data_IF_936952913449
#
_entry.id   IF_936952913449
#
_cell.length_a   1.000
_cell.length_b   1.000
_cell.length_c   1.000
_cell.angle_alpha   90.00
_cell.angle_beta   90.00
_cell.angle_gamma   90.00
#
_symmetry.space_group_name_H-M   'P 1'
#
loop_
_entity.id
_entity.type
_entity.pdbx_description
1 polymer ?
#
# COMPACT_ATOMS: atom_id res chain seq x y z
N UNK A 1 -5.06 -152.31 32.77
CA UNK A 1 -6.16 -152.37 33.34
C UNK A 1 -6.15 -153.99 33.83
N UNK A 2 -7.40 -153.80 35.25
CA UNK A 2 -8.29 -155.88 34.97
C UNK A 2 -9.13 -155.67 34.15
N UNK A 3 -9.05 -156.83 32.90
CA UNK A 3 -9.85 -157.18 32.09
C UNK A 3 -11.24 -157.37 32.64
N UNK A 4 -12.42 -157.09 31.56
CA UNK A 4 -13.69 -157.15 31.82
C UNK A 4 -14.00 -158.37 32.44
N UNK A 5 -13.25 -159.59 32.02
CA UNK A 5 -13.58 -160.49 32.60
C UNK A 5 -13.23 -161.05 33.81
N UNK A 6 -12.19 -160.42 34.19
CA UNK A 6 -11.87 -160.76 35.53
C UNK A 6 -11.93 -159.95 36.40
N UNK A 7 -13.13 -158.81 36.00
CA UNK A 7 -13.54 -158.33 36.67
C UNK A 7 -15.53 -158.67 37.42
N UNK A 8 -15.81 -159.58 35.98
CA UNK A 8 -16.88 -159.99 36.65
C UNK A 8 -17.10 -161.61 37.09
N UNK A 9 -15.64 -162.72 36.96
CA UNK A 9 -15.25 -163.53 38.11
C UNK A 9 -15.46 -163.06 39.52
N UNK A 10 -14.76 -161.36 39.81
CA UNK A 10 -14.68 -161.56 41.09
C UNK A 10 -16.00 -160.91 41.64
N UNK A 11 -16.87 -160.26 40.59
CA UNK A 11 -17.97 -159.50 41.14
C UNK A 11 -19.15 -160.70 41.57
N UNK A 12 -19.26 -161.80 40.12
CA UNK A 12 -20.42 -162.39 40.01
C UNK A 12 -21.17 -163.11 41.64
N UNK A 13 -20.16 -163.58 42.79
CA UNK A 13 -20.33 -164.21 43.78
C UNK A 13 -21.14 -163.35 44.94
N UNK A 14 -20.73 -161.81 44.78
CA UNK A 14 -21.05 -160.94 45.34
C UNK A 14 -22.25 -159.95 45.61
N UNK A 15 -22.55 -159.98 44.37
CA UNK A 15 -23.47 -158.94 43.71
C UNK A 15 -24.81 -159.54 43.23
N UNK A 16 -24.48 -160.94 42.46
CA UNK A 16 -25.39 -161.36 41.73
C UNK A 16 -25.11 -161.71 40.05
N UNK A 17 -26.19 -162.57 39.20
CA UNK A 17 -25.63 -162.74 37.60
C UNK A 17 -26.47 -161.23 37.35
N UNK A 18 -27.08 -160.84 37.20
CA UNK A 18 -27.81 -159.66 36.84
C UNK A 18 -27.14 -158.56 37.35
N UNK A 19 -26.92 -158.37 38.61
CA UNK A 19 -26.58 -157.26 39.02
C UNK A 19 -25.20 -156.80 38.66
N UNK A 20 -24.55 -157.48 38.70
CA UNK A 20 -22.83 -157.61 38.18
C UNK A 20 -23.28 -157.62 36.66
N UNK A 21 -23.74 -158.01 36.08
CA UNK A 21 -24.24 -157.35 34.20
C UNK A 21 -24.00 -156.09 33.92
N UNK A 22 -25.15 -155.71 35.28
CA UNK A 22 -25.87 -154.51 35.13
C UNK A 22 -24.95 -153.00 35.54
N UNK A 23 -23.83 -153.31 36.80
CA UNK A 23 -22.80 -152.84 36.74
C UNK A 23 -21.74 -152.51 35.93
N UNK A 24 -20.87 -153.73 35.11
CA UNK A 24 -20.61 -153.90 34.10
C UNK A 24 -21.10 -152.96 33.17
N UNK A 25 -22.16 -153.32 32.39
CA UNK A 25 -22.77 -152.53 31.31
C UNK A 25 -22.74 -151.30 32.03
N UNK A 26 -23.53 -150.57 32.94
CA UNK A 26 -23.08 -149.45 33.62
C UNK A 26 -21.67 -148.54 33.25
N UNK A 27 -20.75 -149.44 33.87
CA UNK A 27 -18.94 -148.96 33.80
C UNK A 27 -18.96 -148.83 32.56
N UNK A 28 -19.17 -150.31 31.89
CA UNK A 28 -18.34 -150.01 29.94
C UNK A 28 -19.26 -148.78 29.56
N UNK A 29 -20.30 -148.37 29.49
CA UNK A 29 -21.02 -147.70 29.28
C UNK A 29 -20.82 -146.13 29.56
N UNK A 30 -20.27 -145.56 30.59
CA UNK A 30 -19.95 -144.78 31.38
C UNK A 30 -18.34 -144.72 30.87
N UNK A 31 -18.10 -145.39 30.38
CA UNK A 31 -16.23 -145.41 30.33
C UNK A 31 -16.53 -145.27 28.77
N UNK A 32 -17.37 -145.85 27.86
CA UNK A 32 -17.38 -145.41 26.75
C UNK A 32 -17.95 -144.03 26.72
N UNK A 33 -19.17 -143.43 27.24
CA UNK A 33 -19.29 -141.66 27.04
C UNK A 33 -18.24 -140.98 27.84
N UNK A 34 -17.31 -141.55 28.44
CA UNK A 34 -16.40 -140.52 29.04
C UNK A 34 -15.38 -140.48 27.90
N UNK A 35 -14.87 -142.02 27.25
CA UNK A 35 -14.19 -141.73 25.70
C UNK A 35 -14.92 -140.91 24.87
N UNK A 36 -15.95 -141.40 24.20
CA UNK A 36 -16.34 -140.47 23.51
C UNK A 36 -16.59 -138.60 23.75
N UNK A 37 -17.10 -138.04 25.14
CA UNK A 37 -16.93 -136.90 25.35
C UNK A 37 -15.21 -136.62 25.68
N UNK A 38 -14.77 -137.45 25.66
CA UNK A 38 -13.23 -136.75 25.41
C UNK A 38 -12.00 -137.08 23.97
N UNK A 39 -12.97 -137.65 23.25
CA UNK A 39 -12.37 -137.59 21.79
C UNK A 39 -13.41 -136.71 21.23
N UNK A 40 -14.96 -136.15 21.73
CA UNK A 40 -15.43 -134.87 20.99
C UNK A 40 -14.80 -133.57 21.64
N UNK A 41 -13.73 -133.79 22.85
CA UNK A 41 -13.17 -132.69 23.55
C UNK A 41 -12.23 -132.97 23.05
N UNK A 42 -11.35 -133.37 22.15
CA UNK A 42 -10.19 -133.79 21.35
C UNK A 42 -10.12 -132.71 20.02
N UNK A 43 -11.63 -133.09 19.27
CA UNK A 43 -12.21 -132.85 18.02
C UNK A 43 -12.29 -131.84 17.90
N UNK A 44 -13.37 -130.70 18.91
CA UNK A 44 -13.09 -129.32 19.48
C UNK A 44 -12.04 -128.44 19.65
N UNK A 45 -10.77 -129.30 20.25
CA UNK A 45 -9.25 -128.76 20.86
C UNK A 45 -8.85 -128.36 19.54
N UNK A 46 -8.87 -129.43 18.96
CA UNK A 46 -8.35 -129.10 17.22
C UNK A 46 -8.83 -128.44 16.29
N UNK A 47 -10.49 -128.28 16.25
CA UNK A 47 -11.27 -127.36 15.31
C UNK A 47 -10.74 -126.10 15.70
N UNK A 48 -10.43 -125.77 17.54
CA UNK A 48 -10.25 -124.30 17.49
C UNK A 48 -8.98 -123.53 17.52
N UNK A 49 -8.06 -124.79 17.60
CA UNK A 49 -6.31 -124.57 17.19
C UNK A 49 -6.27 -124.07 15.58
N UNK A 50 -7.45 -124.45 14.74
CA UNK A 50 -7.11 -124.40 13.05
C UNK A 50 -8.12 -123.39 13.22
N UNK A 51 -8.60 -122.60 13.67
CA UNK A 51 -9.61 -121.95 13.80
C UNK A 51 -8.82 -120.66 14.16
N UNK A 52 -8.32 -120.58 15.49
CA UNK A 52 -7.20 -119.75 16.02
C UNK A 52 -6.30 -119.50 14.55
N UNK A 53 -5.32 -120.36 14.32
CA UNK A 53 -4.39 -119.84 13.14
C UNK A 53 -5.32 -119.43 11.63
N UNK A 54 -6.33 -119.67 11.53
CA UNK A 54 -7.40 -118.81 10.42
C UNK A 54 -7.01 -117.77 11.00
N UNK A 55 -7.74 -117.41 12.03
CA UNK A 55 -7.63 -116.07 12.60
C UNK A 55 -6.67 -115.12 12.38
N UNK A 56 -5.68 -116.35 13.15
CA UNK A 56 -4.13 -115.40 13.37
C UNK A 56 -3.64 -114.50 11.26
N UNK A 57 -3.93 -116.31 10.93
CA UNK A 57 -3.34 -115.55 9.55
C UNK A 57 -4.01 -115.02 8.52
N UNK A 58 -5.28 -114.40 8.56
CA UNK A 58 -6.51 -113.18 8.28
C UNK A 58 -5.51 -112.11 9.08
N UNK A 59 -5.53 -111.54 10.04
CA UNK A 59 -5.19 -110.66 10.99
C UNK A 59 -3.85 -110.56 10.22
N UNK A 60 -2.98 -111.36 9.88
CA UNK A 60 -1.79 -110.89 9.64
C UNK A 60 -2.02 -110.31 8.41
N UNK A 61 -2.82 -110.97 7.73
CA UNK A 61 -2.96 -110.36 5.75
C UNK A 61 -3.65 -108.75 6.20
N UNK A 62 -4.64 -108.77 7.15
CA UNK A 62 -5.45 -107.27 6.72
C UNK A 62 -4.60 -106.17 7.45
N UNK A 63 -3.53 -106.84 8.15
CA UNK A 63 -2.28 -106.18 8.92
C UNK A 63 -1.18 -105.54 7.88
N UNK A 64 -1.28 -106.26 6.71
CA UNK A 64 -0.29 -106.15 5.92
C UNK A 64 -0.70 -105.21 4.72
N UNK A 65 -1.77 -105.61 4.14
CA UNK A 65 -2.86 -104.68 3.60
C UNK A 65 -3.28 -103.29 4.10
N UNK A 66 -3.51 -103.15 5.38
CA UNK A 66 -4.32 -102.28 5.82
C UNK A 66 -2.18 -101.23 5.76
N UNK A 67 -1.46 -101.86 7.13
CA UNK A 67 0.21 -101.04 6.51
C UNK A 67 0.24 -100.98 4.90
N UNK A 68 -0.03 -101.40 4.48
CA UNK A 68 0.52 -101.47 2.56
C UNK A 68 -0.54 -99.76 2.29
N UNK A 69 -1.73 -100.17 2.38
CA UNK A 69 -2.76 -98.41 1.93
C UNK A 69 -2.31 -97.42 2.71
N UNK A 70 -2.07 -97.70 4.33
CA UNK A 70 -1.50 -96.28 4.76
C UNK A 70 -0.04 -95.75 4.26
N UNK A 71 0.75 -96.90 3.53
CA UNK A 71 1.82 -96.17 3.05
C UNK A 71 1.95 -96.06 1.81
N UNK A 72 0.26 -96.32 0.83
CA UNK A 72 0.32 -95.48 -0.23
C UNK A 72 -0.52 -93.94 -0.10
N UNK A 73 -1.69 -93.62 0.61
CA UNK A 73 -1.86 -92.83 0.76
C UNK A 73 -1.33 -91.53 1.99
N UNK A 74 -0.05 -92.41 2.71
CA UNK A 74 1.04 -91.08 2.71
C UNK A 74 1.81 -90.41 1.64
N UNK A 75 2.18 -91.61 1.06
CA UNK A 75 3.37 -91.08 -0.36
C UNK A 75 1.93 -89.95 -1.29
N UNK A 76 0.38 -90.51 -1.42
CA UNK A 76 -0.04 -89.41 -2.37
C UNK A 76 0.12 -88.12 -1.78
N UNK A 77 -0.17 -88.17 -0.19
CA UNK A 77 -0.70 -86.60 0.12
C UNK A 77 0.93 -86.08 0.53
N UNK A 78 2.09 -87.14 0.30
CA UNK A 78 3.51 -86.07 0.81
C UNK A 78 3.74 -85.56 -1.03
N UNK A 79 2.93 -85.93 -1.83
CA UNK A 79 2.97 -85.90 -3.46
C UNK A 79 2.05 -84.48 -3.67
N UNK A 80 1.30 -84.96 -2.94
CA UNK A 80 0.43 -83.38 -3.79
C UNK A 80 1.07 -82.49 -2.71
N UNK A 81 0.96 -82.43 -1.58
CA UNK A 81 1.83 -81.63 -1.14
C UNK A 81 3.13 -80.90 -1.46
N UNK A 82 3.69 -81.61 -2.06
CA UNK A 82 5.12 -81.25 -2.67
C UNK A 82 4.61 -80.52 -4.25
N UNK A 83 3.49 -80.75 -4.59
CA UNK A 83 3.00 -80.09 -5.63
C UNK A 83 2.31 -79.39 -5.15
N UNK A 84 1.71 -78.73 -4.05
CA UNK A 84 1.09 -77.23 -3.51
C UNK A 84 2.02 -76.38 -3.65
N UNK A 85 3.09 -77.04 -2.20
CA UNK A 85 4.40 -75.96 -2.81
C UNK A 85 4.85 -75.42 -3.36
N UNK A 86 5.14 -76.23 -4.20
CA UNK A 86 5.67 -75.81 -5.45
C UNK A 86 5.22 -74.82 -6.49
N UNK A 87 3.68 -75.08 -6.28
CA UNK A 87 3.15 -73.90 -7.50
C UNK A 87 2.41 -72.74 -6.23
N UNK A 88 2.88 -72.78 -5.19
CA UNK A 88 2.70 -71.49 -4.23
C UNK A 88 4.12 -70.92 -4.39
N UNK A 89 5.48 -71.52 -4.60
CA UNK A 89 6.48 -70.68 -4.87
C UNK A 89 6.43 -70.31 -6.49
N UNK A 90 5.89 -70.69 -6.99
CA UNK A 90 5.46 -69.99 -8.60
C UNK A 90 5.22 -68.54 -8.36
N UNK A 91 4.21 -69.25 -8.19
CA UNK A 91 2.84 -67.52 -7.83
C UNK A 91 3.65 -66.84 -7.17
N UNK A 92 4.10 -66.66 -5.58
CA UNK A 92 4.86 -65.86 -4.81
C UNK A 92 6.18 -65.05 -6.41
N UNK A 93 6.70 -66.19 -7.02
CA UNK A 93 7.52 -65.88 -7.58
C UNK A 93 7.25 -64.65 -8.50
N UNK A 94 6.16 -64.99 -9.39
CA UNK A 94 5.52 -64.16 -10.83
C UNK A 94 4.83 -62.82 -9.49
N UNK A 95 4.16 -62.85 -8.59
CA UNK A 95 3.95 -61.51 -7.82
C UNK A 95 5.37 -60.68 -7.33
N UNK A 96 5.93 -61.19 -6.90
CA UNK A 96 6.95 -60.65 -6.67
C UNK A 96 7.59 -59.86 -8.09
N UNK A 97 7.94 -60.72 -9.10
CA UNK A 97 8.04 -59.96 -10.22
C UNK A 97 7.40 -59.13 -10.74
N UNK A 98 6.27 -59.19 -11.02
CA UNK A 98 5.05 -58.36 -11.38
C UNK A 98 5.10 -56.89 -10.44
N UNK A 99 5.42 -57.07 -8.97
CA UNK A 99 5.02 -55.77 -7.84
C UNK A 99 6.78 -55.29 -8.34
N UNK A 100 7.75 -55.68 -8.80
CA UNK A 100 8.94 -55.07 -9.05
C UNK A 100 9.11 -54.51 -9.80
N UNK A 101 8.04 -54.84 -11.47
CA UNK A 101 7.85 -54.01 -12.78
C UNK A 101 6.91 -53.06 -11.96
N UNK A 102 6.09 -53.22 -11.10
CA UNK A 102 4.93 -51.69 -10.91
C UNK A 102 6.08 -50.49 -10.00
N UNK A 103 7.09 -51.42 -9.48
CA UNK A 103 7.63 -49.83 -9.03
C UNK A 103 8.56 -49.80 -9.32
N UNK A 104 9.29 -50.17 -10.54
CA UNK A 104 10.25 -49.30 -11.26
C UNK A 104 9.14 -48.65 -12.21
N UNK A 105 7.72 -48.59 -12.84
CA UNK A 105 7.66 -48.36 -13.83
C UNK A 105 7.40 -46.71 -12.66
N UNK A 106 6.47 -47.14 -11.45
CA UNK A 106 6.16 -45.90 -10.80
C UNK A 106 7.02 -44.65 -10.22
N UNK A 107 8.70 -45.94 -10.11
CA UNK A 107 9.93 -44.83 -9.97
C UNK A 107 10.40 -43.88 -11.38
N UNK A 108 9.92 -44.50 -12.29
CA UNK A 108 10.33 -43.91 -13.65
C UNK A 108 9.19 -42.97 -13.74
N UNK A 109 7.78 -42.81 -13.35
CA UNK A 109 6.96 -41.78 -13.79
C UNK A 109 7.46 -41.23 -12.58
N UNK A 110 7.77 -41.16 -11.62
CA UNK A 110 8.30 -39.75 -10.44
C UNK A 110 9.37 -39.09 -10.96
N UNK A 111 10.22 -39.52 -11.37
CA UNK A 111 11.35 -39.18 -12.00
C UNK A 111 11.03 -38.29 -13.09
N UNK A 112 10.20 -38.70 -13.51
CA UNK A 112 9.63 -37.73 -14.67
C UNK A 112 9.31 -36.71 -14.54
N UNK A 113 8.23 -36.67 -13.22
CA UNK A 113 7.57 -35.58 -13.00
C UNK A 113 8.11 -34.64 -12.03
N UNK A 114 9.31 -35.15 -11.61
CA UNK A 114 9.73 -34.44 -11.02
C UNK A 114 10.98 -33.56 -11.86
N UNK A 115 11.93 -34.27 -13.00
CA UNK A 115 12.12 -33.21 -14.13
C UNK A 115 11.15 -32.16 -14.51
N UNK A 116 10.12 -32.69 -15.01
CA UNK A 116 8.77 -31.73 -15.63
C UNK A 116 9.06 -29.97 -14.50
N UNK A 117 8.72 -30.86 -13.28
CA UNK A 117 8.22 -29.35 -12.53
C UNK A 117 9.68 -29.00 -12.17
N UNK A 118 10.95 -29.65 -12.20
CA UNK A 118 12.69 -28.50 -12.22
C UNK A 118 12.30 -27.72 -13.52
N UNK A 119 12.06 -28.36 -14.74
CA UNK A 119 12.22 -27.73 -15.69
C UNK A 119 11.09 -26.28 -15.55
N UNK A 120 9.71 -26.43 -15.60
CA UNK A 120 8.86 -25.71 -15.71
C UNK A 120 8.98 -24.58 -14.77
N UNK A 121 9.45 -25.15 -13.44
CA UNK A 121 10.06 -23.86 -12.46
C UNK A 121 11.47 -23.25 -12.56
N UNK A 122 12.45 -23.70 -13.38
CA UNK A 122 13.42 -23.12 -14.48
C UNK A 122 12.81 -21.81 -15.44
N UNK A 123 12.08 -22.37 -16.06
CA UNK A 123 11.57 -21.52 -16.74
C UNK A 123 10.96 -20.19 -16.30
N UNK A 124 9.93 -20.69 -15.60
CA UNK A 124 9.38 -19.69 -15.01
C UNK A 124 9.90 -18.75 -14.32
N UNK A 125 10.63 -19.08 -13.53
CA UNK A 125 12.09 -18.33 -13.04
C UNK A 125 12.55 -17.49 -13.86
N UNK A 126 13.36 -18.04 -15.03
CA UNK A 126 13.99 -17.25 -15.56
C UNK A 126 13.03 -15.97 -16.53
N UNK A 127 12.03 -16.35 -16.76
CA UNK A 127 10.40 -15.64 -17.42
C UNK A 127 10.41 -14.33 -15.82
N UNK A 128 10.61 -14.35 -14.81
CA UNK A 128 10.20 -13.51 -13.86
C UNK A 128 11.38 -12.52 -13.79
N UNK A 129 12.93 -12.79 -13.70
CA UNK A 129 13.95 -12.18 -13.94
C UNK A 129 13.35 -11.33 -14.83
N UNK A 130 13.37 -12.10 -16.35
CA UNK A 130 13.15 -10.92 -17.03
C UNK A 130 12.30 -9.79 -16.91
N UNK A 131 11.40 -10.17 -16.65
CA UNK A 131 9.80 -9.10 -16.51
C UNK A 131 10.52 -8.24 -15.68
N UNK A 132 11.25 -8.49 -14.24
CA UNK A 132 11.99 -7.89 -13.16
C UNK A 132 12.66 -6.98 -14.21
N UNK A 133 13.80 -7.46 -14.62
CA UNK A 133 14.66 -6.36 -15.41
C UNK A 133 13.94 -5.60 -16.77
N UNK A 134 13.06 -5.81 -17.41
CA UNK A 134 12.33 -4.77 -17.80
C UNK A 134 11.69 -4.25 -17.17
N UNK A 135 10.88 -4.33 -16.06
CA UNK A 135 10.15 -3.34 -15.32
C UNK A 135 11.50 -2.63 -14.30
N UNK A 136 12.70 -2.48 -14.42
CA UNK A 136 13.57 -2.20 -13.31
C UNK A 136 14.12 -0.87 -14.68
N UNK A 137 14.59 -1.56 -15.77
CA UNK A 137 14.62 -0.49 -16.50
C UNK A 137 14.02 0.48 -17.13
N UNK A 138 12.63 -0.01 -17.24
CA UNK A 138 11.65 1.27 -17.15
C UNK A 138 11.52 2.11 -16.27
N UNK A 139 11.65 1.70 -15.08
CA UNK A 139 10.73 2.59 -14.08
C UNK A 139 12.32 3.70 -13.93
N UNK A 140 13.95 3.16 -14.53
CA UNK A 140 15.05 4.28 -14.64
C UNK A 140 15.07 5.08 -15.67
N UNK A 141 13.99 4.38 -16.77
CA UNK A 141 14.41 5.44 -17.87
C UNK A 141 13.04 6.89 -17.29
N UNK A 142 11.88 5.98 -16.93
CA UNK A 142 10.97 6.94 -16.55
C UNK A 142 11.37 8.06 -15.45
N UNK A 143 12.00 7.66 -14.40
CA UNK A 143 12.61 8.87 -13.75
C UNK A 143 13.69 9.83 -14.25
N UNK A 144 14.50 9.25 -15.37
CA UNK A 144 15.92 10.18 -16.04
C UNK A 144 14.64 11.50 -16.68
N UNK A 145 13.56 10.63 -17.63
CA UNK A 145 12.77 11.64 -18.00
C UNK A 145 12.06 12.92 -17.48
N UNK A 146 11.37 12.51 -16.07
CA UNK A 146 11.12 12.75 -15.28
C UNK A 146 12.07 14.11 -14.19
N UNK A 147 13.00 13.47 -13.92
CA UNK A 147 14.30 14.63 -13.33
C UNK A 147 15.01 15.25 -15.27
N UNK A 148 14.92 14.95 -15.95
CA UNK A 148 15.09 16.02 -17.19
C UNK A 148 14.14 17.18 -17.35
N UNK A 149 12.51 16.77 -17.49
CA UNK A 149 11.87 17.63 -17.50
C UNK A 149 11.99 18.72 -16.56
N UNK A 150 11.60 18.02 -15.10
CA UNK A 150 11.89 19.20 -13.94
C UNK A 150 12.95 20.23 -14.11
N UNK A 151 14.16 19.64 -14.60
CA UNK A 151 15.42 21.01 -15.32
C UNK A 151 15.00 21.64 -15.70
N UNK A 152 14.10 21.25 -17.43
CA UNK A 152 14.25 22.10 -18.19
C UNK A 152 13.04 22.84 -17.81
N UNK A 153 12.09 22.97 -16.83
CA UNK A 153 11.39 23.54 -16.29
C UNK A 153 11.16 24.26 -15.30
N UNK A 154 12.49 24.23 -14.10
CA UNK A 154 13.17 25.11 -13.36
C UNK A 154 14.37 26.02 -14.30
N UNK A 155 14.63 25.65 -15.23
CA UNK A 155 15.56 26.67 -16.17
C UNK A 155 14.77 27.63 -16.83
N UNK A 156 13.85 27.10 -17.25
CA UNK A 156 12.67 28.04 -18.06
C UNK A 156 11.84 29.19 -17.20
N UNK A 157 11.71 28.80 -15.91
CA UNK A 157 10.84 29.33 -14.85
C UNK A 157 11.92 30.50 -13.79
N UNK A 158 13.27 29.93 -14.00
CA UNK A 158 14.30 30.67 -13.78
C UNK A 158 14.47 32.19 -14.93
N UNK A 159 14.55 31.60 -15.98
CA UNK A 159 14.52 32.86 -17.37
C UNK A 159 13.40 33.33 -17.27
N UNK A 160 12.43 32.95 -17.06
CA UNK A 160 10.97 33.80 -16.37
C UNK A 160 11.14 35.02 -15.62
N UNK A 161 11.57 34.40 -14.68
CA UNK A 161 11.80 35.37 -13.27
C UNK A 161 12.62 36.76 -13.93
N UNK A 162 14.07 36.01 -14.58
CA UNK A 162 15.06 37.03 -14.61
C UNK A 162 14.58 38.23 -15.57
N UNK A 163 13.98 37.96 -16.40
CA UNK A 163 13.77 38.36 -17.49
C UNK A 163 11.87 40.09 -16.76
N UNK A 164 11.57 39.19 -16.08
CA UNK A 164 10.22 40.17 -14.92
C UNK A 164 11.19 41.34 -14.22
N UNK A 165 12.06 40.81 -13.25
CA UNK A 165 13.21 41.69 -12.71
C UNK A 165 13.70 42.32 -13.84
N UNK A 166 14.11 42.13 -14.42
CA UNK A 166 14.55 42.85 -15.32
C UNK A 166 13.74 43.94 -16.36
N UNK A 167 12.41 43.88 -16.59
CA UNK A 167 11.47 44.43 -17.07
C UNK A 167 11.10 45.07 -16.04
N UNK A 168 11.06 45.19 -14.72
CA UNK A 168 10.48 45.97 -13.39
C UNK A 168 11.54 46.98 -12.94
N UNK A 169 12.85 46.92 -13.08
CA UNK A 169 13.63 47.93 -12.93
C UNK A 169 14.14 48.66 -13.48
N UNK A 170 13.69 48.18 -15.41
CA UNK A 170 13.22 49.10 -16.38
C UNK A 170 12.34 50.31 -16.16
N UNK A 171 10.96 49.57 -15.71
CA UNK A 171 9.87 50.46 -15.42
C UNK A 171 10.31 51.48 -14.16
N UNK A 172 10.90 50.70 -12.85
CA UNK A 172 11.25 51.66 -12.03
C UNK A 172 12.04 53.12 -12.50
N UNK A 173 12.91 52.29 -13.07
CA UNK A 173 14.36 53.54 -13.99
C UNK A 173 13.12 54.94 -14.66
N UNK A 174 12.78 54.10 -15.79
CA UNK A 174 11.39 55.64 -16.39
C UNK A 174 10.86 55.77 -15.75
N UNK A 175 10.14 55.50 -14.55
CA UNK A 175 9.17 56.09 -13.21
C UNK A 175 10.07 57.47 -12.56
N UNK A 176 11.59 56.70 -12.44
CA UNK A 176 12.27 57.63 -11.62
C UNK A 176 12.64 59.08 -12.71
N UNK A 177 12.72 58.58 -13.37
CA UNK A 177 13.50 59.77 -14.60
C UNK A 177 12.61 60.50 -15.16
N UNK A 178 11.19 60.18 -15.37
CA UNK A 178 9.91 60.85 -16.11
C UNK A 178 9.82 61.78 -14.12
N UNK A 179 9.91 61.21 -12.94
CA UNK A 179 9.50 62.04 -12.00
C UNK A 179 11.07 63.58 -11.50
N UNK A 180 11.65 63.08 -11.89
CA UNK A 180 13.01 63.92 -11.98
C UNK A 180 12.65 64.79 -13.17
N UNK A 181 12.42 64.52 -14.52
CA UNK A 181 12.01 65.99 -14.90
C UNK A 181 10.86 66.50 -14.90
N UNK A 182 9.56 65.83 -14.23
CA UNK A 182 8.65 66.92 -13.78
C UNK A 182 8.98 67.33 -12.72
N UNK A 183 9.62 67.29 -11.81
CA UNK A 183 9.71 68.14 -10.81
C UNK A 183 11.17 69.29 -11.17
N UNK A 184 11.96 69.08 -12.10
CA UNK A 184 12.68 70.08 -12.73
C UNK A 184 12.07 70.96 -13.17
N UNK A 185 10.87 70.80 -14.42
CA UNK A 185 10.07 71.48 -14.52
C UNK A 185 8.94 72.46 -13.50
N UNK A 186 8.48 71.72 -12.70
CA UNK A 186 7.91 72.69 -11.93
C UNK A 186 9.33 73.88 -10.95
N UNK A 187 10.07 73.04 -11.01
CA UNK A 187 10.90 74.13 -10.16
C UNK A 187 11.46 75.51 -10.96
N UNK A 188 11.39 75.29 -12.40
CA UNK A 188 11.58 76.02 -13.39
C UNK A 188 10.34 76.99 -13.54
N UNK A 189 9.30 76.30 -13.69
CA UNK A 189 8.15 76.98 -13.50
C UNK A 189 7.52 78.13 -12.17
N UNK A 190 8.38 77.20 -11.53
CA UNK A 190 8.14 78.17 -9.90
C UNK A 190 9.17 79.22 -9.92
N UNK A 191 10.57 79.42 -10.44
CA UNK A 191 11.23 80.44 -10.42
C UNK A 191 11.05 81.31 -11.73
N UNK A 192 10.08 81.00 -12.65
CA UNK A 192 10.07 81.90 -13.41
C UNK A 192 8.63 83.06 -13.01
N UNK A 193 7.85 82.23 -12.07
CA UNK A 193 6.67 83.00 -11.63
C UNK A 193 7.12 83.76 -10.54
N UNK A 194 8.18 83.24 -9.86
CA UNK A 194 8.90 84.46 -8.55
C UNK A 194 9.15 85.45 -8.69
N UNK A 195 9.79 85.53 -10.38
CA UNK A 195 10.54 86.56 -11.39
C UNK A 195 9.39 87.30 -11.68
N UNK A 196 8.23 86.93 -11.93
CA UNK A 196 7.54 87.46 -12.61
C UNK A 196 6.98 88.45 -11.69
N UNK A 197 6.46 88.20 -10.35
CA UNK A 197 5.68 89.00 -8.98
C UNK A 197 6.79 89.73 -8.70
N UNK A 198 8.35 89.23 -8.55
CA UNK A 198 9.15 90.42 -8.25
C UNK A 198 9.17 91.48 -9.38
N UNK A 199 9.45 91.18 -10.63
CA UNK A 199 9.04 92.51 -11.33
C UNK A 199 7.81 93.17 -11.44
N UNK A 200 6.95 92.45 -11.03
CA UNK A 200 5.44 93.38 -10.74
C UNK A 200 5.64 94.45 -9.65
N UNK A 201 6.25 93.51 -8.16
CA UNK A 201 6.53 94.57 -6.93
C UNK A 201 6.95 95.69 -7.38
N UNK A 202 8.18 95.36 -8.17
CA UNK A 202 9.23 96.71 -8.23
C UNK A 202 8.63 98.14 -8.95
N UNK A 203 7.68 97.46 -10.04
CA UNK A 203 7.56 98.15 -11.13
C UNK A 203 5.91 99.03 -10.16
N UNK A 204 5.44 98.16 -9.36
CA UNK A 204 4.53 98.87 -8.64
C UNK A 204 4.85 99.84 -7.39
N UNK A 205 5.96 99.54 -6.34
CA UNK A 205 6.98 100.28 -6.01
C UNK A 205 7.54 101.97 -6.91
N UNK A 206 8.23 101.27 -8.37
CA UNK A 206 8.34 102.86 -8.85
C UNK A 206 6.91 103.39 -9.30
N UNK A 207 6.13 102.99 -9.58
CA UNK A 207 4.89 103.78 -9.80
C UNK A 207 4.09 104.73 -8.63
N UNK A 208 4.07 103.73 -7.28
CA UNK A 208 3.80 104.84 -6.22
C UNK A 208 4.91 105.64 -5.82
N UNK A 209 6.14 105.49 -5.70
CA UNK A 209 7.17 106.53 -5.92
C UNK A 209 6.81 107.75 -6.96
N UNK A 210 6.89 107.73 -8.04
CA UNK A 210 6.16 108.44 -9.21
C UNK A 210 5.00 109.24 -8.69
N UNK A 211 4.13 108.41 -7.84
CA UNK A 211 2.49 109.37 -7.87
C UNK A 211 2.79 110.04 -6.47
N UNK A 212 3.83 109.25 -5.59
CA UNK A 212 3.94 110.36 -4.49
C UNK A 212 4.79 111.98 -4.79
N UNK A 213 5.71 111.62 -6.39
CA UNK A 213 6.38 113.08 -6.32
C UNK A 213 5.80 113.89 -7.36
N UNK A 214 4.35 112.93 -7.71
CA UNK A 214 3.26 113.71 -8.49
C UNK A 214 2.62 114.80 -7.70
N UNK A 215 2.27 113.89 -6.45
CA UNK A 215 1.62 114.59 -5.52
C UNK A 215 2.19 115.73 -4.96
N UNK A 216 3.66 115.46 -4.71
CA UNK A 216 4.25 116.27 -4.09
C UNK A 216 4.14 117.70 -4.91
N UNK A 217 4.37 117.48 -6.10
CA UNK A 217 4.35 118.68 -6.75
C UNK A 217 3.11 119.51 -6.77
N UNK A 218 2.49 118.48 -6.71
CA UNK A 218 0.94 119.45 -7.03
C UNK A 218 0.76 119.96 -5.44
N UNK A 219 0.82 119.38 -4.11
CA UNK A 219 0.55 119.81 -3.23
C UNK A 219 1.53 121.75 -2.88
N UNK A 220 2.91 121.53 -3.65
CA UNK A 220 4.02 122.43 -3.49
C UNK A 220 2.88 123.58 -4.60
N UNK A 221 2.49 123.49 -5.91
CA UNK A 221 2.32 124.11 -6.73
C UNK A 221 1.03 124.72 -6.33
N UNK A 222 -0.26 124.00 -5.63
CA UNK A 222 -1.57 124.89 -4.71
C UNK A 222 -1.13 125.44 -3.75
N UNK A 223 0.06 125.65 -2.45
CA UNK A 223 1.05 126.15 -2.07
C UNK A 223 1.08 127.25 -2.95
N UNK A 224 1.80 127.52 -3.47
CA UNK A 224 2.38 128.24 -4.21
C UNK A 224 0.48 129.63 -4.66
N UNK A 225 -0.07 128.85 -5.22
CA UNK A 225 -1.02 129.46 -6.39
C UNK A 225 -1.77 130.29 -4.62
N UNK A 226 -2.06 129.41 -3.45
CA UNK A 226 -2.54 129.94 -2.75
C UNK A 226 -1.62 131.50 -2.03
N UNK A 227 -0.26 131.34 -2.32
CA UNK A 227 0.57 132.63 -1.75
C UNK A 227 0.41 133.59 -2.50
N UNK A 228 0.19 133.43 -3.74
CA UNK A 228 0.01 134.59 -5.10
C UNK A 228 -1.38 134.84 -4.76
N UNK A 229 -2.54 133.80 -4.15
CA UNK A 229 -3.69 134.59 -3.92
C UNK A 229 -3.53 135.01 -2.57
N UNK A 230 -2.95 135.40 -1.73
CA UNK A 230 -3.32 135.96 -0.43
C UNK A 230 -2.46 137.18 -1.36
N UNK A 231 -1.08 137.25 -1.98
CA UNK A 231 -0.55 138.13 -2.62
C UNK A 231 -1.70 139.54 -3.48
N UNK A 232 -2.59 138.65 -4.05
CA UNK A 232 -3.35 139.40 -5.07
C UNK A 232 -4.24 139.86 -3.86
N UNK A 233 -4.79 139.39 -2.63
CA UNK A 233 -5.46 139.82 -2.45
C UNK A 233 -5.16 141.03 -1.30
N UNK A 234 -4.05 141.02 -0.27
CA UNK A 234 -3.04 142.06 0.42
C UNK A 234 -2.73 143.47 -1.06
N UNK A 235 -2.85 142.84 -1.86
CA UNK A 235 -2.58 143.85 -2.91
C UNK A 235 -3.79 144.81 -3.10
N UNK A 236 -4.46 143.67 -3.52
CA UNK A 236 -6.01 144.58 -3.85
C UNK A 236 -6.21 144.95 -2.02
N UNK A 237 -6.21 144.80 -1.00
CA UNK A 237 -6.51 145.48 0.36
C UNK A 237 -5.64 146.87 0.19
N UNK A 238 -4.16 146.80 -0.21
CA UNK A 238 -3.67 147.65 0.15
C UNK A 238 -3.87 149.00 -1.47
N UNK A 239 -4.64 148.64 -2.06
CA UNK A 239 -4.99 149.37 -3.90
C UNK A 239 -6.08 150.00 -2.76
N UNK A 240 -7.26 149.18 -2.79
CA UNK A 240 -8.41 150.01 -1.67
C UNK A 240 -8.05 150.81 -0.35
N UNK A 241 -6.97 150.16 0.13
CA UNK A 241 -6.47 151.33 1.16
C UNK A 241 -6.17 152.92 0.77
N UNK A 242 -5.52 152.91 -0.47
CA UNK A 242 -5.12 153.87 -1.60
C UNK A 242 -6.50 154.69 -1.96
N UNK A 243 -7.21 153.73 -2.08
CA UNK A 243 -8.36 154.19 -2.94
C UNK A 243 -9.73 154.88 -1.84
N UNK A 244 -9.40 154.37 -0.99
CA UNK A 244 -9.92 154.84 0.28
C UNK A 244 -9.77 156.19 0.86
N UNK A 245 -8.16 155.73 0.88
CA UNK A 245 -7.35 157.38 1.63
C UNK A 245 -7.63 158.51 0.38
N UNK A 246 -7.21 157.90 -0.48
CA UNK A 246 -7.41 159.41 -1.86
C UNK A 246 -8.68 159.80 -1.57
N UNK A 247 -9.96 158.89 -1.23
CA UNK A 247 -11.25 159.21 -2.00
C UNK A 247 -11.37 160.25 -0.30
N UNK A 248 -10.85 159.77 1.04
CA UNK A 248 -10.94 160.45 2.09
C UNK A 248 -10.35 162.16 1.93
N UNK A 249 -9.05 161.98 1.37
CA UNK A 249 -8.58 163.67 1.28
C UNK A 249 -9.12 164.34 0.46
N UNK A 250 -9.53 163.51 -1.14
CA UNK A 250 -10.47 163.90 -2.03
C UNK A 250 -11.67 164.60 -1.46
N UNK A 251 -12.49 164.09 -0.33
CA UNK A 251 -13.64 164.90 -0.08
C UNK A 251 -12.58 165.63 0.98
N UNK A 252 -12.15 165.60 1.81
CA UNK A 252 -11.48 166.56 2.85
C UNK A 252 -10.90 167.76 2.36
N UNK A 253 -10.39 167.62 0.97
CA UNK A 253 -9.83 168.77 -0.26
C UNK A 253 -11.21 169.60 -0.01
N UNK A 254 -12.02 168.54 -0.51
CA UNK A 254 -13.40 169.41 -1.69
C UNK A 254 -14.20 169.96 -0.49
N UNK A 255 -14.46 169.85 0.76
CA UNK A 255 -14.84 170.42 2.03
C UNK A 255 -14.17 171.57 2.75
N UNK A 256 -12.49 171.70 2.35
CA UNK A 256 -11.62 172.36 3.14
C UNK A 256 -11.95 173.52 1.74
N UNK A 257 -11.74 172.96 0.76
CA UNK A 257 -12.35 173.94 -0.66
C UNK A 257 -13.76 174.91 -0.38
N UNK A 258 -14.91 174.30 -0.02
CA UNK A 258 -16.54 174.87 0.19
C UNK A 258 -16.01 176.08 1.24
N UNK A 259 -15.08 174.98 2.63
CA UNK A 259 -15.13 176.38 3.80
C UNK A 259 -14.34 177.55 3.00
N UNK A 260 -13.34 177.14 2.36
CA UNK A 260 -12.54 179.00 1.81
C UNK A 260 -12.94 179.42 1.06
N UNK A 261 -14.03 178.82 0.30
CA UNK A 261 -15.08 179.18 -0.88
C UNK A 261 -16.24 180.41 -0.30
N UNK A 262 -16.34 179.80 0.93
CA UNK A 262 -17.17 180.54 2.01
C UNK A 262 -16.65 181.51 2.72
N UNK A 263 -15.61 181.07 3.17
CA UNK A 263 -14.81 181.88 3.87
C UNK A 263 -14.20 183.74 2.66
N UNK A 264 -14.01 183.29 1.96
CA UNK A 264 -13.38 184.03 0.84
C UNK A 264 -14.68 184.76 0.13
N UNK A 265 -15.72 184.51 0.21
CA UNK A 265 -16.78 185.48 -0.30
C UNK A 265 -17.27 186.22 0.75
N UNK A 266 -17.15 186.09 2.21
CA UNK A 266 -17.46 187.10 3.25
C UNK A 266 -16.39 187.94 3.66
N UNK A 267 -15.52 188.33 3.06
CA UNK A 267 -14.39 188.84 3.75
C UNK A 267 -13.88 189.90 2.28
N UNK A 268 -14.76 189.85 1.23
CA UNK A 268 -14.33 190.58 -0.12
C UNK A 268 -15.15 190.85 -0.75
N UNK A 269 -15.80 192.15 0.05
CA UNK A 269 -16.07 193.62 -0.30
C UNK A 269 -16.95 194.23 0.97
#
# INVERSE_FOLDING_TARGET
MPTVLELYEKLKPKLGEEETRALLEFVETSIERRAATKEDLRQTETALREDIRKAEATLKEDLRQTGAALREEIRKTEAALKGDIRQVEVELREEIQRLEGELRKTEAGLKEDIRQVEAGLREEIQRLEGELRKTEAGLKEDIRQVEAGLREEIQRLEGELRKTEAGLKEDIHQVEAGLREEIQRLEGGLRKLEGELRKIEVGLRSEIHRLEGELQKMETGLRGEIHRLDQKIDGAKVELLKWTFGFWVGNIAVLSGIMFALFRAFIGT
#
